data_IF_699714899016
#
_entry.id   IF_699714899016
#
_cell.length_a   1.000
_cell.length_b   1.000
_cell.length_c   1.000
_cell.angle_alpha   90.00
_cell.angle_beta   90.00
_cell.angle_gamma   90.00
#
_symmetry.space_group_name_H-M   'P 1'
#
loop_
_entity.id
_entity.type
_entity.pdbx_description
1 polymer ?
#
# COMPACT_ATOMS: atom_id res chain seq x y z
N UNK A 1 -14.35 24.45 -14.66
CA UNK A 1 -15.86 24.12 -13.72
C UNK A 1 -16.58 23.27 -14.22
N UNK A 2 -16.23 21.73 -12.92
CA UNK A 2 -16.92 22.39 -11.65
C UNK A 2 -16.19 21.12 -10.86
N UNK A 3 -14.91 21.13 -10.35
CA UNK A 3 -14.02 20.19 -10.05
C UNK A 3 -13.87 20.59 -8.26
N UNK A 4 -14.48 21.62 -7.56
CA UNK A 4 -14.16 22.47 -6.80
C UNK A 4 -15.46 21.90 -5.40
N UNK A 5 -16.65 21.75 -6.04
CA UNK A 5 -17.62 21.19 -5.58
C UNK A 5 -17.65 20.02 -4.99
N UNK A 6 -17.25 19.32 -5.42
CA UNK A 6 -17.15 18.22 -5.47
C UNK A 6 -16.03 17.34 -4.80
N UNK A 7 -15.06 17.88 -3.89
CA UNK A 7 -14.04 17.89 -3.07
C UNK A 7 -14.65 18.05 -1.93
N UNK A 8 -14.82 19.21 -1.82
CA UNK A 8 -15.48 19.84 -0.37
C UNK A 8 -16.89 18.86 0.03
N UNK A 9 -17.39 18.36 -0.56
CA UNK A 9 -18.94 17.49 -0.37
C UNK A 9 -18.00 16.49 0.00
N UNK A 10 -16.98 15.96 -0.70
CA UNK A 10 -16.35 14.70 -0.12
C UNK A 10 -15.86 14.46 1.20
N UNK A 11 -14.88 15.77 1.63
CA UNK A 11 -14.34 16.02 2.50
C UNK A 11 -15.53 15.93 3.79
N UNK A 12 -17.08 17.09 3.66
CA UNK A 12 -17.42 17.34 4.74
C UNK A 12 -17.92 15.71 5.41
N UNK A 13 -18.38 15.07 4.08
CA UNK A 13 -18.56 13.70 3.82
C UNK A 13 -18.46 12.80 4.75
N UNK A 14 -16.81 12.71 4.41
CA UNK A 14 -15.74 12.42 5.78
C UNK A 14 -15.67 12.21 6.75
N UNK A 15 -15.65 13.86 6.86
CA UNK A 15 -15.81 14.44 8.73
C UNK A 15 -16.75 14.14 9.67
N UNK A 16 -17.89 13.94 8.75
CA UNK A 16 -18.80 13.97 9.30
C UNK A 16 -19.11 11.95 9.91
N UNK A 17 -18.89 11.59 9.04
CA UNK A 17 -18.86 9.97 9.06
C UNK A 17 -17.39 9.55 9.95
N UNK A 18 -16.34 10.46 10.30
CA UNK A 18 -15.58 10.37 11.41
C UNK A 18 -16.20 10.68 12.91
N UNK A 19 -16.58 11.70 12.63
CA UNK A 19 -17.55 12.58 14.23
C UNK A 19 -18.27 11.33 14.35
N UNK A 20 -18.97 10.47 13.62
CA UNK A 20 -20.18 9.58 14.16
C UNK A 20 -19.46 8.81 14.47
N UNK A 21 -18.44 7.97 13.67
CA UNK A 21 -17.81 6.58 14.28
C UNK A 21 -17.12 6.76 15.38
N UNK A 22 -16.95 8.19 15.70
CA UNK A 22 -15.75 8.28 16.82
C UNK A 22 -16.83 8.72 18.56
N UNK A 23 -18.00 9.89 18.03
CA UNK A 23 -18.94 10.38 18.87
C UNK A 23 -20.10 8.96 19.40
N UNK A 24 -19.90 8.34 18.48
CA UNK A 24 -20.97 6.96 19.30
C UNK A 24 -20.46 5.80 19.05
N UNK A 25 -19.01 5.80 19.21
CA UNK A 25 -18.00 4.49 19.53
C UNK A 25 -18.18 3.31 20.44
N UNK A 26 -19.32 3.42 21.40
CA UNK A 26 -19.50 2.36 22.52
C UNK A 26 -21.26 1.80 21.86
N UNK A 27 -21.98 2.86 21.31
CA UNK A 27 -22.77 1.96 20.60
C UNK A 27 -22.56 0.87 19.34
N UNK A 28 -21.78 2.05 18.17
CA UNK A 28 -21.34 1.00 17.26
C UNK A 28 -20.42 -0.33 17.83
N UNK A 29 -19.87 -0.06 18.83
CA UNK A 29 -18.90 -1.60 19.53
C UNK A 29 -19.89 -2.53 19.67
N UNK A 30 -20.74 -2.16 20.29
CA UNK A 30 -21.84 -3.20 20.72
C UNK A 30 -22.37 -3.78 19.64
N UNK A 31 -23.21 -2.92 18.45
CA UNK A 31 -24.03 -3.62 17.73
C UNK A 31 -23.31 -4.32 16.78
N UNK A 32 -21.61 -3.76 16.34
CA UNK A 32 -20.77 -4.69 15.66
C UNK A 32 -21.09 -6.23 16.12
N UNK A 33 -20.49 -6.43 17.74
CA UNK A 33 -20.27 -7.56 18.75
C UNK A 33 -21.55 -8.15 18.10
N UNK A 34 -23.08 -7.37 18.49
CA UNK A 34 -24.39 -8.13 18.31
C UNK A 34 -24.30 -8.71 16.53
N UNK A 35 -24.18 -8.03 15.47
CA UNK A 35 -23.83 -8.65 14.33
C UNK A 35 -22.61 -9.63 14.26
N UNK A 36 -21.81 -9.52 14.62
CA UNK A 36 -20.81 -10.40 14.88
C UNK A 36 -21.08 -11.81 15.24
N UNK A 37 -21.65 -12.05 16.53
CA UNK A 37 -22.44 -13.23 17.42
C UNK A 37 -23.44 -13.68 16.53
N UNK A 38 -24.46 -12.68 16.16
CA UNK A 38 -25.93 -13.61 15.39
C UNK A 38 -24.78 -13.96 13.94
N UNK A 39 -24.28 -13.73 13.54
CA UNK A 39 -23.86 -13.96 12.17
C UNK A 39 -23.04 -15.30 12.21
N UNK A 40 -22.33 -15.45 13.14
CA UNK A 40 -21.32 -16.62 13.60
C UNK A 40 -21.66 -17.63 15.15
N UNK A 41 -23.18 -17.37 14.83
CA UNK A 41 -23.71 -18.42 16.39
C UNK A 41 -23.58 -19.94 15.93
N UNK A 42 -23.86 -20.21 14.44
CA UNK A 42 -23.78 -21.48 13.86
C UNK A 42 -22.09 -22.08 13.43
N UNK A 43 -21.21 -21.65 13.96
CA UNK A 43 -19.78 -22.18 13.71
C UNK A 43 -19.49 -22.79 14.66
N UNK A 44 -18.39 -23.90 14.11
CA UNK A 44 -17.99 -24.83 15.46
C UNK A 44 -17.11 -23.99 16.22
N UNK A 45 -16.43 -23.16 16.62
CA UNK A 45 -15.83 -22.27 17.35
C UNK A 45 -16.97 -21.91 18.23
N UNK A 46 -17.48 -20.79 17.69
CA UNK A 46 -18.63 -20.07 18.32
C UNK A 46 -19.96 -21.03 19.44
N UNK A 47 -20.50 -21.94 18.56
CA UNK A 47 -21.49 -22.84 19.33
C UNK A 47 -20.69 -23.33 20.77
N UNK A 48 -19.20 -24.13 20.83
CA UNK A 48 -19.06 -24.46 22.07
C UNK A 48 -18.93 -23.60 23.38
N UNK A 49 -18.71 -22.05 22.88
CA UNK A 49 -19.42 -21.54 24.14
C UNK A 49 -20.62 -20.80 23.85
N UNK A 50 -21.35 -21.33 23.79
CA UNK A 50 -23.26 -20.72 23.36
C UNK A 50 -24.21 -22.05 24.17
N UNK A 51 -24.23 -23.05 24.97
CA UNK A 51 -24.85 -24.22 24.98
C UNK A 51 -26.63 -23.80 24.80
N UNK A 52 -26.71 -22.86 24.97
CA UNK A 52 -28.15 -22.27 25.10
C UNK A 52 -28.37 -21.78 23.74
N UNK A 53 -27.84 -21.05 23.22
CA UNK A 53 -27.86 -20.47 21.74
C UNK A 53 -28.28 -18.88 21.54
N UNK A 54 -28.12 -18.88 23.33
CA UNK A 54 -27.87 -16.94 23.71
C UNK A 54 -26.63 -16.27 23.44
N UNK A 55 -26.53 -15.62 22.34
CA UNK A 55 -25.18 -15.00 22.02
C UNK A 55 -25.23 -14.05 22.50
N UNK A 56 -25.48 -12.99 23.78
CA UNK A 56 -25.49 -11.38 23.61
C UNK A 56 -24.17 -10.96 24.65
N UNK A 57 -23.50 -9.79 24.71
CA UNK A 57 -22.37 -9.32 24.85
C UNK A 57 -22.65 -9.83 26.18
N UNK A 58 -23.45 -10.35 27.51
CA UNK A 58 -23.02 -10.65 28.54
C UNK A 58 -22.13 -12.25 28.80
N UNK A 59 -22.90 -12.92 27.91
CA UNK A 59 -22.72 -14.32 27.53
C UNK A 59 -21.48 -14.14 27.03
N UNK A 60 -20.64 -13.54 26.01
CA UNK A 60 -20.25 -13.38 25.41
C UNK A 60 -18.46 -12.96 26.13
N UNK A 61 -18.48 -12.46 26.73
CA UNK A 61 -17.67 -11.82 27.69
C UNK A 61 -17.19 -12.98 29.25
N UNK A 62 -18.40 -13.79 29.63
CA UNK A 62 -18.22 -14.82 30.39
C UNK A 62 -17.81 -16.18 29.91
N UNK A 63 -18.38 -16.38 28.39
CA UNK A 63 -17.95 -17.61 28.42
C UNK A 63 -16.84 -18.15 27.16
N UNK A 64 -16.78 -16.74 26.45
CA UNK A 64 -15.67 -16.74 25.23
C UNK A 64 -14.22 -16.57 25.75
N UNK A 65 -13.40 -16.97 25.32
CA UNK A 65 -12.24 -16.72 26.49
C UNK A 65 -11.18 -15.95 25.45
N UNK A 66 -10.17 -15.25 26.12
CA UNK A 66 -9.23 -14.50 25.47
C UNK A 66 -8.09 -15.34 24.64
N UNK A 67 -7.88 -15.65 23.45
CA UNK A 67 -7.35 -16.56 23.11
C UNK A 67 -5.66 -15.75 22.36
N UNK A 68 -5.15 -16.92 22.01
CA UNK A 68 -3.72 -16.86 21.09
C UNK A 68 -4.15 -17.48 19.32
N UNK A 69 -3.14 -17.28 18.85
CA UNK A 69 -2.56 -17.99 17.64
C UNK A 69 -2.86 -19.22 17.51
N UNK A 70 -2.27 -19.87 18.74
CA UNK A 70 -2.02 -21.26 18.81
C UNK A 70 -3.02 -21.63 19.05
N UNK A 71 -4.32 -21.30 19.77
CA UNK A 71 -5.40 -21.82 20.15
C UNK A 71 -6.30 -22.34 19.01
N UNK A 72 -6.07 -21.17 18.02
CA UNK A 72 -7.40 -21.34 16.51
C UNK A 72 -6.39 -21.85 15.68
N UNK A 73 -5.30 -22.42 15.65
CA UNK A 73 -4.14 -22.73 14.09
C UNK A 73 -4.77 -24.19 14.35
N UNK A 74 -5.62 -25.37 15.04
CA UNK A 74 -5.97 -26.18 14.42
C UNK A 74 -7.16 -26.43 13.24
N UNK A 75 -8.08 -24.84 13.59
CA UNK A 75 -8.97 -24.63 12.63
C UNK A 75 -8.31 -23.86 11.21
N UNK A 76 -7.89 -22.82 11.21
CA UNK A 76 -7.29 -22.77 10.25
C UNK A 76 -6.37 -23.57 9.36
N UNK A 77 -5.65 -24.68 9.86
CA UNK A 77 -5.22 -26.01 9.63
C UNK A 77 -6.10 -26.38 8.88
N UNK A 78 -7.36 -26.99 9.48
CA UNK A 78 -8.60 -27.85 8.43
C UNK A 78 -8.99 -26.79 7.43
N UNK A 79 -9.19 -25.63 7.33
CA UNK A 79 -10.07 -24.54 6.69
C UNK A 79 -8.94 -24.96 5.41
N UNK A 80 -7.39 -24.45 5.81
CA UNK A 80 -6.63 -24.86 4.67
C UNK A 80 -6.34 -26.19 4.10
N UNK A 81 -6.78 -27.29 4.80
CA UNK A 81 -6.86 -28.41 3.71
C UNK A 81 -8.26 -29.06 3.06
N UNK A 82 -9.11 -27.66 3.09
CA UNK A 82 -10.74 -28.07 2.45
C UNK A 82 -11.67 -28.01 3.11
N UNK A 83 -11.54 -28.13 4.56
CA UNK A 83 -12.94 -27.84 5.02
C UNK A 83 -13.53 -26.70 5.58
N UNK A 84 -15.01 -26.61 5.21
CA UNK A 84 -15.60 -25.21 4.97
C UNK A 84 -15.45 -24.68 6.25
N UNK A 85 -15.47 -22.90 5.75
CA UNK A 85 -14.93 -22.09 7.13
C UNK A 85 -16.14 -21.87 8.11
N UNK A 86 -17.03 -22.30 7.92
CA UNK A 86 -18.25 -22.74 8.71
C UNK A 86 -17.88 -22.92 10.35
N UNK A 87 -16.69 -23.92 10.27
CA UNK A 87 -16.14 -24.32 11.09
C UNK A 87 -15.67 -23.02 12.45
N UNK A 88 -15.41 -22.28 11.62
CA UNK A 88 -14.48 -20.80 12.26
C UNK A 88 -15.74 -19.14 11.94
N UNK A 89 -15.74 -19.16 10.55
CA UNK A 89 -16.77 -18.17 10.49
C UNK A 89 -17.52 -18.52 9.55
N UNK A 90 -18.80 -17.81 9.48
CA UNK A 90 -20.34 -17.92 8.82
C UNK A 90 -20.28 -17.43 7.58
N UNK A 91 -18.96 -16.80 6.86
CA UNK A 91 -18.95 -15.44 5.64
C UNK A 91 -17.76 -15.67 5.81
N UNK A 92 -17.14 -16.10 3.91
CA UNK A 92 -16.07 -15.62 3.19
C UNK A 92 -15.95 -14.28 3.39
N UNK A 93 -14.53 -14.16 3.89
CA UNK A 93 -14.16 -12.68 4.14
C UNK A 93 -13.77 -12.03 2.77
N UNK A 94 -14.78 -11.05 2.75
CA UNK A 94 -15.28 -10.32 0.95
C UNK A 94 -14.77 -9.25 0.71
N UNK A 95 -14.10 -8.43 1.76
CA UNK A 95 -13.36 -7.40 1.74
C UNK A 95 -13.50 -6.02 2.87
N UNK A 96 -13.25 -5.44 3.31
CA UNK A 96 -13.22 -3.88 3.50
C UNK A 96 -12.13 -3.27 3.05
N UNK A 97 -12.81 -1.87 1.93
CA UNK A 97 -12.14 -1.55 1.30
C UNK A 97 -12.50 0.24 2.17
N UNK A 98 -11.51 1.10 2.70
CA UNK A 98 -11.74 2.14 3.28
C UNK A 98 -11.59 2.72 1.74
N UNK A 99 -12.34 3.59 1.12
CA UNK A 99 -12.53 4.89 0.52
C UNK A 99 -11.77 6.12 0.61
N UNK A 100 -10.43 6.44 1.49
CA UNK A 100 -10.17 7.71 1.96
C UNK A 100 -9.06 7.94 1.28
N UNK A 101 -8.72 8.02 0.10
CA UNK A 101 -7.83 8.50 -0.17
C UNK A 101 -8.05 9.26 -1.79
N UNK A 102 -8.89 10.59 -2.04
CA UNK A 102 -9.09 11.08 -3.42
C UNK A 102 -8.35 12.28 -3.06
N UNK A 103 -6.55 11.81 -3.17
CA UNK A 103 -5.43 12.38 -3.54
C UNK A 103 -6.39 14.04 -3.72
N UNK A 104 -5.58 15.37 -3.66
CA UNK A 104 -6.01 16.82 -4.20
C UNK A 104 -5.83 16.65 -5.59
N UNK A 105 -6.24 17.16 -6.49
CA UNK A 105 -5.75 17.47 -8.28
C UNK A 105 -4.46 18.03 -8.58
N UNK A 106 -3.54 17.73 -7.06
CA UNK A 106 -2.78 19.09 -7.87
C UNK A 106 -1.27 18.51 -8.34
N UNK A 107 -1.26 17.02 -8.38
CA UNK A 107 -0.04 16.18 -8.21
C UNK A 107 -0.09 14.86 -8.26
N UNK A 108 0.75 14.23 -9.00
CA UNK A 108 1.20 12.77 -8.66
C UNK A 108 1.70 12.17 -7.67
N UNK A 109 1.34 10.69 -7.27
CA UNK A 109 2.16 10.64 -5.84
C UNK A 109 3.38 9.47 -6.52
N UNK A 110 4.49 9.43 -6.21
CA UNK A 110 5.42 8.67 -6.07
C UNK A 110 5.95 7.97 -4.83
N UNK A 111 4.51 6.83 -5.04
CA UNK A 111 4.32 5.94 -3.78
C UNK A 111 5.25 4.23 -3.98
N UNK A 112 6.05 3.59 -3.45
CA UNK A 112 6.80 2.58 -3.82
C UNK A 112 5.58 1.56 -3.28
N UNK A 113 5.81 0.61 -4.20
CA UNK A 113 4.80 -0.50 -4.20
C UNK A 113 5.63 -1.53 -4.66
N UNK A 114 5.44 -2.97 -3.95
CA UNK A 114 5.92 -4.53 -3.79
C UNK A 114 5.15 -5.18 -3.32
N UNK A 115 5.10 -6.00 -4.79
CA UNK A 115 3.97 -7.58 -4.09
C UNK A 115 5.67 -8.82 -3.31
N UNK A 116 5.02 -9.26 -2.93
CA UNK A 116 5.20 -10.58 -2.65
C UNK A 116 4.42 -12.12 -3.41
N UNK A 117 5.41 -13.28 -3.48
CA UNK A 117 4.77 -14.25 -3.59
C UNK A 117 3.84 -14.89 -3.38
N UNK A 118 2.48 -15.51 -3.63
CA UNK A 118 1.07 -15.84 -2.85
C UNK A 118 1.79 -17.45 -3.24
N UNK A 119 1.22 -18.31 -2.46
CA UNK A 119 1.23 -19.73 -2.11
C UNK A 119 -0.72 -19.97 -2.06
N UNK A 120 -0.06 -21.73 -2.72
CA UNK A 120 -1.89 -22.33 -2.16
C UNK A 120 -1.81 -23.06 -1.77
N UNK A 121 -3.01 -23.05 -0.61
CA UNK A 121 -2.97 -24.16 0.03
C UNK A 121 -3.15 -25.51 0.09
N UNK A 122 -3.38 -26.91 0.35
CA UNK A 122 -3.86 -27.96 -0.36
C UNK A 122 -5.18 -27.87 -0.82
N UNK A 123 -6.20 -26.62 -0.55
CA UNK A 123 -7.29 -26.52 -0.71
C UNK A 123 -8.00 -26.05 -1.77
N UNK A 124 -6.51 -25.45 -2.56
CA UNK A 124 -6.56 -24.45 -3.82
C UNK A 124 -7.28 -22.42 -3.24
N UNK A 125 -7.06 -22.26 -1.56
CA UNK A 125 -7.03 -21.21 -1.37
C UNK A 125 -5.89 -20.64 -1.58
N UNK A 126 -5.39 -19.33 -2.00
CA UNK A 126 -4.48 -18.33 -2.16
C UNK A 126 -4.14 -17.56 -0.98
N UNK A 127 -2.86 -18.02 0.16
CA UNK A 127 -2.32 -17.17 0.94
C UNK A 127 -1.22 -16.32 0.39
N UNK A 128 -2.13 -15.16 0.83
CA UNK A 128 -1.02 -14.01 0.31
C UNK A 128 -0.82 -12.79 1.73
N UNK A 129 0.14 -12.27 1.62
CA UNK A 129 0.40 -10.82 2.25
C UNK A 129 -0.88 -9.95 1.97
N UNK A 130 -1.68 -9.34 2.56
CA UNK A 130 -2.28 -8.66 2.76
C UNK A 130 -2.73 -7.14 1.69
N UNK A 131 -1.39 -6.44 1.52
CA UNK A 131 -0.80 -5.51 0.17
C UNK A 131 -0.76 -6.33 -0.91
N UNK A 132 0.09 -7.67 -1.06
CA UNK A 132 -0.04 -7.79 -2.90
C UNK A 132 -1.57 -8.30 -3.47
N UNK A 133 -2.64 -8.51 -2.16
CA UNK A 133 -3.75 -9.15 -2.34
C UNK A 133 -4.42 -7.92 -2.68
N UNK A 134 -4.52 -6.82 -1.89
CA UNK A 134 -4.95 -5.75 -2.30
C UNK A 134 -4.79 -4.95 -3.64
N UNK A 135 -3.35 -5.05 -4.16
CA UNK A 135 -3.05 -3.95 -5.14
C UNK A 135 -3.07 -5.42 -6.13
N UNK A 136 -3.36 -6.22 -6.05
CA UNK A 136 -4.57 -6.82 -7.44
C UNK A 136 -5.92 -6.86 -7.45
N UNK A 137 -6.29 -5.71 -6.86
CA UNK A 137 -8.02 -5.59 -6.54
C UNK A 137 -8.41 -4.55 -7.99
N UNK A 138 -9.58 -4.95 -8.52
CA UNK A 138 -9.82 -3.92 -9.32
C UNK A 138 -10.17 -2.68 -8.75
N UNK A 139 -10.57 -2.39 -6.89
CA UNK A 139 -10.37 -1.14 -6.84
C UNK A 139 -9.59 -0.46 -6.77
N UNK A 140 -7.86 -0.80 -6.01
CA UNK A 140 -6.42 -0.62 -6.17
C UNK A 140 -6.21 0.33 -7.89
N UNK A 141 -6.06 -1.17 -8.71
CA UNK A 141 -5.80 -0.87 -10.13
C UNK A 141 -6.60 0.80 -10.74
N UNK A 142 -7.90 0.39 -10.49
CA UNK A 142 -8.76 1.89 -11.20
C UNK A 142 -8.35 2.77 -10.30
N UNK A 143 -7.78 3.17 -8.91
CA UNK A 143 -7.35 4.21 -8.01
C UNK A 143 -6.25 4.52 -8.50
N UNK A 144 -5.38 3.47 -8.79
CA UNK A 144 -4.13 3.50 -8.69
C UNK A 144 -3.78 4.59 -10.22
N UNK A 145 -4.38 4.40 -11.03
CA UNK A 145 -4.33 5.21 -12.27
C UNK A 145 -3.87 6.82 -12.37
N UNK A 146 -5.20 7.04 -11.15
CA UNK A 146 -5.45 8.74 -11.44
C UNK A 146 -4.45 9.58 -10.79
N UNK A 147 -3.45 9.18 -9.53
CA UNK A 147 -2.83 9.60 -8.76
C UNK A 147 -1.00 9.07 -8.72
N UNK A 148 -1.14 7.76 -9.38
CA UNK A 148 0.51 7.38 -9.23
C UNK A 148 1.34 7.58 -10.25
N UNK A 149 2.66 7.31 -10.04
CA UNK A 149 3.36 7.53 -11.45
C UNK A 149 3.81 6.92 -11.40
N UNK A 150 3.66 5.28 -10.86
CA UNK A 150 4.00 4.20 -11.14
C UNK A 150 3.12 3.25 -12.13
N UNK A 151 2.90 2.50 -13.74
CA UNK A 151 2.08 1.60 -13.80
C UNK A 151 1.81 0.04 -13.09
N UNK A 152 0.45 0.40 -13.09
CA UNK A 152 0.23 -1.33 -12.23
C UNK A 152 0.83 -2.46 -12.58
N UNK A 153 1.47 -2.63 -13.65
CA UNK A 153 2.62 -3.02 -14.15
C UNK A 153 3.73 -3.67 -13.74
N UNK A 154 4.45 -2.54 -13.12
CA UNK A 154 5.74 -2.12 -12.62
C UNK A 154 5.54 -2.29 -11.14
N UNK A 155 4.23 -1.97 -10.19
CA UNK A 155 4.01 -2.24 -8.89
C UNK A 155 3.37 -4.56 -9.02
N UNK A 156 2.86 -4.92 -9.75
CA UNK A 156 3.06 -6.38 -9.71
C UNK A 156 3.93 -7.14 -10.23
N UNK A 157 5.01 -6.67 -10.71
CA UNK A 157 6.10 -7.34 -11.24
C UNK A 157 6.78 -7.90 -9.68
N UNK A 158 6.85 -9.57 -9.82
CA UNK A 158 7.37 -10.11 -8.99
C UNK A 158 8.58 -9.87 -8.27
N UNK A 159 9.49 -9.35 -9.39
CA UNK A 159 11.04 -9.21 -9.53
C UNK A 159 11.06 -8.03 -8.81
N UNK A 160 11.49 -7.79 -7.77
CA UNK A 160 11.44 -6.28 -7.08
C UNK A 160 12.48 -5.32 -7.44
N UNK A 161 13.35 -6.21 -7.67
CA UNK A 161 14.68 -5.03 -8.57
C UNK A 161 14.22 -4.36 -9.38
N UNK A 162 13.92 -5.58 -10.73
CA UNK A 162 12.73 -4.62 -11.68
C UNK A 162 11.64 -3.98 -11.31
N UNK A 163 10.79 -4.26 -10.31
CA UNK A 163 9.98 -3.56 -9.84
C UNK A 163 10.38 -1.90 -9.32
N UNK A 164 11.38 -1.98 -8.41
CA UNK A 164 11.92 -0.72 -8.49
C UNK A 164 12.72 0.35 -8.74
N UNK A 165 13.27 -0.29 -10.13
CA UNK A 165 14.18 0.37 -11.07
C UNK A 165 12.47 1.14 -12.13
N UNK A 166 11.74 0.14 -12.33
CA UNK A 166 10.68 0.79 -13.37
C UNK A 166 10.07 2.07 -12.55
N UNK A 167 9.38 1.88 -11.22
CA UNK A 167 8.88 2.42 -10.58
C UNK A 167 9.80 3.76 -10.11
N UNK A 168 11.28 3.92 -9.95
CA UNK A 168 12.12 5.39 -9.45
C UNK A 168 12.04 5.70 -11.39
N UNK A 169 12.30 5.24 -12.56
CA UNK A 169 12.34 5.17 -13.38
C UNK A 169 11.07 6.32 -13.73
N UNK A 170 9.77 5.49 -13.98
CA UNK A 170 8.51 6.61 -13.89
C UNK A 170 8.65 7.66 -12.75
N UNK A 171 9.04 7.67 -12.06
CA UNK A 171 9.38 8.69 -10.71
C UNK A 171 10.21 9.95 -11.34
N UNK A 172 10.99 9.44 -12.02
CA UNK A 172 12.26 10.69 -12.59
C UNK A 172 11.51 11.42 -13.79
N UNK A 173 11.31 10.77 -14.89
CA UNK A 173 10.45 11.19 -15.79
C UNK A 173 9.35 12.04 -15.42
N UNK A 174 8.53 12.04 -14.45
CA UNK A 174 7.26 13.00 -13.78
C UNK A 174 7.75 13.60 -12.43
N UNK A 175 9.18 14.06 -12.37
CA UNK A 175 9.52 14.77 -11.25
C UNK A 175 8.89 16.08 -10.98
N UNK A 176 8.09 16.62 -11.95
CA UNK A 176 7.96 17.70 -12.08
C UNK A 176 6.48 17.53 -11.55
N UNK A 177 5.40 16.44 -11.70
CA UNK A 177 4.43 16.68 -11.15
C UNK A 177 4.38 15.70 -10.08
N UNK A 178 5.46 15.13 -9.32
CA UNK A 178 5.56 14.66 -7.53
C UNK A 178 5.29 15.64 -6.51
N UNK A 179 3.44 15.62 -5.82
CA UNK A 179 3.94 16.33 -4.65
C UNK A 179 3.87 15.41 -3.62
N UNK A 180 3.75 13.94 -3.76
CA UNK A 180 4.46 13.58 -2.49
C UNK A 180 4.63 12.00 -2.68
N UNK A 181 5.85 11.36 -1.88
CA UNK A 181 6.49 10.41 -2.13
C UNK A 181 6.10 9.05 -0.94
N UNK A 182 6.32 8.26 -1.17
CA UNK A 182 6.01 7.19 0.41
C UNK A 182 6.36 5.71 -0.25
N UNK A 183 6.04 5.19 1.07
CA UNK A 183 5.83 3.68 0.85
C UNK A 183 5.12 3.07 2.10
N UNK A 184 4.75 1.92 2.17
CA UNK A 184 3.81 1.13 3.39
C UNK A 184 4.95 1.32 4.59
N UNK A 185 6.33 1.13 4.53
CA UNK A 185 6.95 1.32 6.16
C UNK A 185 8.28 2.06 5.06
N UNK A 186 8.71 3.04 6.68
CA UNK A 186 9.77 3.95 6.58
C UNK A 186 10.87 3.06 5.64
N UNK A 187 11.36 1.78 6.24
CA UNK A 187 12.71 0.92 5.80
C UNK A 187 12.48 1.42 4.26
N UNK A 188 12.07 1.00 3.19
CA UNK A 188 11.35 1.11 1.94
C UNK A 188 12.47 2.14 1.21
N UNK A 189 12.02 3.55 1.68
CA UNK A 189 12.53 4.82 1.46
C UNK A 189 14.16 4.73 1.02
N UNK A 190 14.49 4.58 2.36
CA UNK A 190 16.33 4.62 2.44
C UNK A 190 16.52 3.44 1.28
N UNK A 191 16.25 2.59 1.52
CA UNK A 191 16.63 1.34 0.51
C UNK A 191 16.39 1.31 -1.10
N UNK A 192 15.45 2.47 -0.95
CA UNK A 192 15.47 3.03 -2.43
C UNK A 192 16.00 4.05 -2.63
N UNK A 193 16.09 5.07 -1.96
CA UNK A 193 17.10 6.18 -2.17
C UNK A 193 18.70 5.19 -2.37
N UNK A 194 18.81 4.41 -1.44
CA UNK A 194 20.43 3.92 -1.58
C UNK A 194 19.99 3.17 -3.05
N UNK A 195 19.32 1.92 -3.46
CA UNK A 195 19.37 1.79 -4.98
C UNK A 195 19.35 2.56 -5.89
N UNK A 196 18.64 3.98 -5.93
CA UNK A 196 19.04 5.04 -6.75
C UNK A 196 20.39 5.56 -6.83
N UNK A 197 21.15 5.27 -6.06
CA UNK A 197 22.82 5.58 -5.56
C UNK A 197 23.11 4.80 -6.39
N UNK A 198 23.06 3.41 -6.50
CA UNK A 198 23.43 2.74 -7.48
C UNK A 198 23.31 2.40 -8.94
N UNK A 199 22.42 2.71 -9.01
CA UNK A 199 21.69 2.93 -10.35
C UNK A 199 21.50 3.98 -11.15
N UNK A 200 21.46 5.09 -10.33
CA UNK A 200 21.07 6.71 -11.36
C UNK A 200 22.00 6.91 -12.22
N UNK A 201 23.07 6.34 -12.60
CA UNK A 201 23.74 6.62 -14.18
C UNK A 201 23.06 5.99 -14.86
N UNK A 202 22.38 4.44 -15.12
CA UNK A 202 21.76 3.87 -15.88
C UNK A 202 20.73 4.18 -16.15
N UNK A 203 19.79 4.79 -14.95
CA UNK A 203 18.46 5.76 -15.06
C UNK A 203 18.51 6.86 -16.30
N UNK A 204 19.76 7.56 -16.07
CA UNK A 204 19.64 8.88 -16.72
C UNK A 204 20.33 8.37 -17.93
N UNK A 205 20.84 6.99 -18.22
CA UNK A 205 21.12 6.74 -19.84
C UNK A 205 19.69 6.09 -20.55
N UNK A 206 18.97 5.70 -19.55
CA UNK A 206 17.56 4.97 -20.11
C UNK A 206 16.67 6.38 -20.43
N UNK A 207 16.67 7.36 -19.95
CA UNK A 207 15.92 8.56 -19.87
C UNK A 207 16.87 9.45 -21.60
N UNK A 208 18.02 9.51 -21.04
CA UNK A 208 18.68 10.28 -22.52
C UNK A 208 18.33 9.98 -23.49
N UNK A 209 18.25 8.35 -23.47
CA UNK A 209 18.09 6.97 -24.84
C UNK A 209 16.71 6.76 -25.54
N UNK A 210 15.91 7.11 -23.93
CA UNK A 210 14.18 6.23 -24.89
C UNK A 210 14.50 5.00 -24.70
N UNK A 211 15.40 4.02 -24.27
CA UNK A 211 15.52 2.66 -23.81
C UNK A 211 15.66 1.94 -22.86
N UNK A 212 14.49 1.58 -22.42
CA UNK A 212 15.24 0.38 -20.93
C UNK A 212 16.09 -0.37 -21.13
N UNK A 213 16.55 -1.05 -19.90
CA UNK A 213 17.97 -1.52 -19.72
C UNK A 213 17.45 -3.02 -19.97
N UNK A 214 18.25 -3.92 -20.64
CA UNK A 214 17.69 -5.16 -21.48
C UNK A 214 17.62 -6.17 -19.71
N UNK A 215 18.25 -5.93 -18.84
CA UNK A 215 18.11 -7.08 -17.94
C UNK A 215 16.99 -6.81 -17.28
N UNK A 216 15.79 -5.96 -17.53
CA UNK A 216 14.72 -5.78 -17.08
C UNK A 216 13.85 -6.89 -18.40
N UNK A 217 13.57 -8.08 -17.73
CA UNK A 217 12.92 -9.00 -18.40
C UNK A 217 11.27 -9.06 -18.00
N UNK A 218 10.81 -8.88 -17.31
CA UNK A 218 9.50 -9.09 -17.10
C UNK A 218 8.43 -8.29 -18.47
N UNK A 219 7.50 -8.94 -18.60
CA UNK A 219 7.02 -8.15 -19.89
C UNK A 219 5.79 -7.09 -19.85
N UNK A 220 5.48 -7.44 -18.16
CA UNK A 220 4.34 -6.18 -18.10
C UNK A 220 5.25 -4.73 -17.91
N UNK A 221 6.72 -4.54 -17.10
CA UNK A 221 7.28 -3.82 -17.04
C UNK A 221 7.85 -3.23 -18.27
N UNK A 222 8.26 -3.92 -19.41
CA UNK A 222 8.71 -4.01 -20.53
C UNK A 222 7.33 -2.83 -21.44
N UNK A 223 6.82 -3.70 -21.28
CA UNK A 223 5.57 -3.35 -22.30
C UNK A 223 4.62 -1.82 -21.29
N UNK A 224 4.81 -1.74 -20.41
CA UNK A 224 4.65 -0.32 -19.49
C UNK A 224 5.42 0.90 -19.77
N UNK A 225 6.74 0.28 -19.50
CA UNK A 225 7.63 1.27 -19.80
C UNK A 225 7.80 1.76 -21.60
N UNK A 226 7.63 1.00 -22.50
CA UNK A 226 7.85 1.36 -24.15
C UNK A 226 6.61 2.57 -24.17
N UNK A 227 5.31 2.65 -23.57
CA UNK A 227 4.94 3.58 -23.39
C UNK A 227 4.85 4.79 -22.85
N UNK A 228 6.04 4.52 -22.15
CA UNK A 228 6.53 6.16 -21.22
C UNK A 228 7.64 6.85 -21.99
N UNK A 229 8.22 5.56 -22.01
CA UNK A 229 9.85 5.69 -22.61
C UNK A 229 9.66 5.73 -24.36
N UNK A 230 8.95 7.39 -24.95
CA UNK A 230 8.46 7.03 -26.21
C UNK A 230 9.74 8.31 -26.89
N UNK A 231 10.31 8.72 -26.30
CA UNK A 231 11.78 9.87 -27.06
C UNK A 231 12.49 9.74 -26.01
N UNK A 232 13.68 10.32 -26.37
CA UNK A 232 14.93 10.52 -25.85
C UNK A 232 15.12 12.07 -25.05
N UNK A 233 15.71 11.93 -23.95
CA UNK A 233 15.44 13.04 -23.14
C UNK A 233 16.87 13.60 -22.71
N UNK A 234 17.92 13.97 -23.06
CA UNK A 234 19.19 14.30 -22.57
C UNK A 234 19.09 15.50 -21.43
N UNK A 235 18.26 16.21 -21.28
CA UNK A 235 18.30 17.44 -21.38
C UNK A 235 17.99 16.97 -19.50
N UNK A 236 16.71 16.70 -19.78
CA UNK A 236 16.40 16.07 -17.86
C UNK A 236 17.38 14.80 -17.26
N UNK A 237 17.96 14.07 -18.30
CA UNK A 237 19.24 13.25 -17.77
C UNK A 237 19.97 14.16 -17.22
N UNK A 238 20.93 14.86 -17.94
CA UNK A 238 21.88 15.71 -17.42
C UNK A 238 21.37 16.20 -16.24
N UNK A 239 20.66 16.91 -16.18
CA UNK A 239 19.89 17.78 -14.52
C UNK A 239 19.99 16.47 -13.60
N UNK A 240 19.34 15.16 -14.20
CA UNK A 240 19.34 14.45 -12.75
C UNK A 240 20.79 13.64 -12.16
N UNK A 241 21.79 13.91 -13.45
CA UNK A 241 23.05 13.39 -13.26
C UNK A 241 23.64 14.49 -12.70
N UNK A 242 23.65 15.80 -12.76
CA UNK A 242 24.44 16.82 -11.89
C UNK A 242 24.09 16.60 -10.04
N UNK A 243 22.55 16.37 -10.12
CA UNK A 243 21.49 16.32 -8.60
C UNK A 243 22.57 15.13 -8.12
N UNK A 244 22.47 13.87 -8.93
CA UNK A 244 23.37 12.24 -8.12
C UNK A 244 24.54 12.79 -8.05
N UNK A 245 25.46 13.22 -9.01
CA UNK A 245 27.21 13.33 -8.89
C UNK A 245 27.33 14.41 -7.07
N UNK A 246 26.70 15.01 -6.95
CA UNK A 246 26.71 15.72 -5.46
C UNK A 246 27.34 14.75 -4.41
N UNK A 247 28.34 15.09 -3.73
CA UNK A 247 28.95 13.87 -2.59
C UNK A 247 28.32 13.53 -1.83
N UNK A 248 27.32 14.98 -1.53
CA UNK A 248 26.62 14.58 -0.56
C UNK A 248 24.66 14.19 -1.14
N UNK A 249 24.05 13.20 -0.59
CA UNK A 249 22.62 12.82 -0.85
C UNK A 249 21.74 13.79 0.06
N UNK A 250 22.36 14.97 1.05
CA UNK A 250 21.28 15.37 2.10
C UNK A 250 20.28 16.20 0.83
N UNK A 251 18.99 16.34 1.55
CA UNK A 251 18.16 16.46 0.81
C UNK A 251 18.00 16.04 -0.57
N UNK A 252 18.19 15.28 -0.89
CA UNK A 252 17.89 14.53 -2.46
C UNK A 252 16.49 14.33 -2.69
N UNK A 253 15.94 14.13 -1.86
CA UNK A 253 14.52 14.15 -2.31
C UNK A 253 13.80 14.89 -2.64
N UNK A 254 14.37 16.36 -2.33
CA UNK A 254 14.10 17.57 -3.06
C UNK A 254 14.29 18.01 -4.04
N UNK A 255 15.43 17.71 -4.30
CA UNK A 255 16.16 17.98 -5.04
C UNK A 255 15.67 17.29 -6.49
N UNK A 256 15.42 16.31 -6.23
CA UNK A 256 14.62 15.32 -8.19
C UNK A 256 13.56 15.54 -7.66
N UNK A 257 13.17 16.12 -6.75
CA UNK A 257 11.11 16.06 -6.62
C UNK A 257 10.98 17.33 -6.40
N UNK A 258 10.93 18.19 -6.89
CA UNK A 258 11.07 19.65 -6.08
C UNK A 258 9.27 20.49 -5.88
N UNK A 259 8.47 20.05 -6.32
CA UNK A 259 7.22 20.35 -6.11
C UNK A 259 6.82 19.25 -4.82
N UNK A 260 7.65 18.11 -4.35
CA UNK A 260 7.16 17.14 -3.27
C UNK A 260 6.43 18.16 -1.73
N UNK A 261 5.78 18.22 -1.47
CA UNK A 261 5.19 18.46 -0.22
C UNK A 261 5.35 17.67 0.84
N UNK A 262 5.08 16.43 1.42
CA UNK A 262 5.70 14.95 2.48
C UNK A 262 5.88 14.19 1.65
N UNK A 263 6.52 13.28 2.58
CA UNK A 263 7.12 11.84 2.32
C UNK A 263 5.81 11.11 3.68
N UNK A 264 5.49 10.54 3.12
CA UNK A 264 4.29 9.31 3.75
C UNK A 264 4.68 7.96 3.81
N UNK A 265 4.93 7.80 5.21
CA UNK A 265 5.04 6.51 5.55
C UNK A 265 5.03 6.03 6.99
N UNK A 266 4.57 4.51 7.13
CA UNK A 266 4.47 3.77 8.50
C UNK A 266 6.14 4.10 9.20
N UNK A 267 6.42 5.37 9.75
CA UNK A 267 7.65 5.67 10.78
C UNK A 267 7.12 5.31 12.39
N UNK A 268 6.21 4.53 12.82
CA UNK A 268 6.09 4.78 14.47
C UNK A 268 6.68 2.95 14.85
N UNK A 269 6.78 3.01 16.11
CA UNK A 269 7.11 1.48 16.52
C UNK A 269 8.50 0.90 16.04
N UNK A 270 9.22 0.60 15.76
CA UNK A 270 10.33 0.03 15.22
C UNK A 270 10.86 0.37 13.55
N UNK A 271 10.03 1.12 13.11
CA UNK A 271 10.09 1.99 11.82
C UNK A 271 10.92 3.42 11.82
N UNK A 272 10.33 3.76 13.14
CA UNK A 272 11.25 5.01 13.90
C UNK A 272 12.52 5.50 14.05
N UNK A 273 13.03 3.91 13.55
CA UNK A 273 14.87 4.14 13.66
C UNK A 273 15.51 4.77 12.00
N UNK A 274 14.36 4.92 11.29
CA UNK A 274 14.49 4.96 9.97
C UNK A 274 13.99 6.88 9.97
N UNK A 275 13.19 7.43 10.97
CA UNK A 275 13.70 9.06 10.76
C UNK A 275 14.36 9.86 10.55
N UNK A 276 15.98 9.85 11.45
CA UNK A 276 17.16 10.67 11.26
C UNK A 276 17.15 10.62 9.15
N UNK A 277 17.68 9.01 8.75
CA UNK A 277 17.74 9.29 7.23
C UNK A 277 16.99 9.74 6.23
N UNK A 278 15.54 9.85 6.63
CA UNK A 278 14.62 10.06 6.30
C UNK A 278 14.48 11.39 5.66
N UNK A 279 14.65 12.24 7.46
CA UNK A 279 15.18 13.26 7.39
C UNK A 279 16.41 14.65 6.72
N UNK A 280 17.66 13.63 6.75
CA UNK A 280 18.56 13.37 5.94
C UNK A 280 18.32 13.69 4.48
N UNK A 281 17.78 12.32 4.22
CA UNK A 281 17.50 12.77 2.49
C UNK A 281 16.21 13.58 1.86
N UNK A 282 15.37 13.90 2.89
CA UNK A 282 14.07 14.68 2.98
C UNK A 282 14.42 15.96 2.57
N UNK A 283 15.74 16.70 3.72
CA UNK A 283 15.88 17.86 3.37
C UNK A 283 14.86 18.78 4.02
N UNK A 284 14.31 18.74 5.14
CA UNK A 284 13.12 19.40 5.88
C UNK A 284 11.72 19.13 5.10
N UNK A 285 11.54 18.19 3.87
CA UNK A 285 10.24 17.62 4.10
C UNK A 285 9.64 16.95 5.05
N UNK A 286 8.11 17.21 5.63
CA UNK A 286 7.17 16.68 6.11
C UNK A 286 7.14 14.94 6.12
N UNK A 287 7.81 14.37 7.11
CA UNK A 287 6.99 13.41 7.45
C UNK A 287 5.72 13.15 8.14
N UNK A 288 4.92 12.26 7.32
CA UNK A 288 3.65 11.80 7.69
C UNK A 288 3.15 10.40 7.74
N UNK A 289 3.09 9.74 9.09
CA UNK A 289 3.08 8.77 9.22
C UNK A 289 1.19 8.10 9.38
#
# INVERSE_FOLDING_TARGET
MDGGTDIKEIYENVMNILEDLTSNAHKLQEQVLEEILKSNAGTEYLSRFFPNGQSDKQSFKTNVPIITYEDIKPYIDRIANGETPSILLAYRITQFIQRCFNGSNEGKSLYLYFIKPEMETPSGLVASLYTTFYFKTKSFKTGLAKFCTSPIETILCSDNKQSMFCQLLTGLLQRDEVVRMGSSFASVLPRSIKFLDDYWKELCSNIRTGYLSDWITDAGCRNAMSLILTRPNPEMADLIQQICEDKSWEGIIKKLWPKIKYITSICTGSMSQYIPLLEFYGGGIPLVS
#
